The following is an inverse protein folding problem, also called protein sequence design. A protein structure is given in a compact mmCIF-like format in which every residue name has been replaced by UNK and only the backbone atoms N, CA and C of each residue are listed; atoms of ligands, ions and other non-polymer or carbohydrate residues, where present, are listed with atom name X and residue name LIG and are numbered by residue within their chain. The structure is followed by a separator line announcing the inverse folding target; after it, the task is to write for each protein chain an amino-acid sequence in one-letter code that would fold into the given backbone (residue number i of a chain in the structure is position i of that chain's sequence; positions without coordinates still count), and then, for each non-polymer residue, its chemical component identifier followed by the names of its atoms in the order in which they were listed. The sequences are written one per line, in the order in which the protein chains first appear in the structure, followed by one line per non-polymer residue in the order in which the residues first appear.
data_IF_037482036932
#
_entry.id   IF_037482036932
#
_cell.length_a   1.000
_cell.length_b   1.000
_cell.length_c   1.000
_cell.angle_alpha   90.00
_cell.angle_beta   90.00
_cell.angle_gamma   90.00
#
_symmetry.space_group_name_H-M   'P 1'
#
loop_
_entity.id
_entity.type
_entity.pdbx_description
1 polymer ?
#
# COMPACT_ATOMS: atom_id res chain seq x y z
N UNK A 1 47.08 -29.21 -31.69
CA UNK A 1 46.50 -29.00 -30.17
C UNK A 1 46.24 -27.33 -30.23
N UNK A 2 46.94 -26.67 -30.98
CA UNK A 2 46.84 -24.56 -30.76
C UNK A 2 45.51 -24.63 -31.80
N UNK A 3 44.78 -25.33 -32.40
CA UNK A 3 44.19 -24.57 -33.56
C UNK A 3 42.52 -24.80 -32.99
N UNK A 4 42.72 -26.01 -32.20
CA UNK A 4 41.37 -26.10 -31.01
C UNK A 4 40.65 -24.74 -29.96
N UNK A 5 42.15 -24.25 -29.52
CA UNK A 5 41.92 -23.29 -28.60
C UNK A 5 41.39 -22.02 -29.78
N UNK A 6 42.03 -22.04 -30.69
CA UNK A 6 41.82 -20.48 -31.27
C UNK A 6 40.34 -20.90 -32.02
N UNK A 7 39.40 -21.68 -32.32
CA UNK A 7 38.24 -22.41 -32.77
C UNK A 7 36.98 -21.07 -32.00
N UNK A 8 36.36 -20.12 -32.47
CA UNK A 8 35.22 -19.58 -32.48
C UNK A 8 34.12 -20.30 -31.34
N UNK A 9 34.01 -22.05 -31.63
CA UNK A 9 32.84 -23.38 -31.18
C UNK A 9 33.32 -22.93 -29.98
N UNK A 10 32.74 -22.85 -29.23
CA UNK A 10 32.53 -23.34 -27.51
C UNK A 10 32.72 -24.43 -27.20
N UNK A 11 32.46 -25.37 -28.08
CA UNK A 11 32.63 -26.77 -27.81
C UNK A 11 33.63 -27.40 -28.10
N UNK A 12 34.76 -26.98 -28.86
CA UNK A 12 35.61 -27.34 -28.86
C UNK A 12 37.11 -26.63 -27.91
N UNK A 13 36.97 -26.12 -27.39
CA UNK A 13 37.90 -25.11 -26.51
C UNK A 13 37.71 -25.64 -25.15
N UNK A 14 38.80 -26.30 -24.80
CA UNK A 14 39.15 -26.97 -23.34
C UNK A 14 39.16 -25.72 -22.39
N UNK A 15 38.98 -26.25 -20.83
CA UNK A 15 38.94 -25.61 -20.23
C UNK A 15 40.64 -26.10 -19.30
N UNK A 16 40.66 -25.07 -18.54
CA UNK A 16 42.18 -25.11 -18.27
C UNK A 16 41.53 -25.14 -16.27
N UNK A 17 42.14 -26.10 -16.02
CA UNK A 17 42.01 -26.86 -14.64
C UNK A 17 42.43 -25.60 -13.25
N UNK A 18 40.95 -24.91 -12.49
CA UNK A 18 41.13 -23.22 -11.57
C UNK A 18 41.23 -22.22 -12.53
N UNK A 19 41.14 -22.18 -13.88
CA UNK A 19 40.59 -21.08 -14.29
C UNK A 19 39.32 -20.60 -14.93
N UNK A 20 38.59 -19.55 -15.36
CA UNK A 20 37.65 -19.31 -15.45
C UNK A 20 37.71 -19.94 -17.37
N UNK A 21 36.61 -20.37 -18.27
CA UNK A 21 36.76 -20.67 -19.70
C UNK A 21 36.84 -19.13 -20.19
N UNK A 22 38.18 -19.68 -21.35
CA UNK A 22 38.21 -18.53 -22.26
C UNK A 22 37.01 -18.27 -23.14
N UNK A 23 36.56 -16.72 -23.30
CA UNK A 23 35.63 -16.40 -23.90
C UNK A 23 36.15 -16.42 -25.32
N UNK A 24 34.62 -16.79 -25.92
CA UNK A 24 34.83 -17.38 -27.98
C UNK A 24 34.21 -16.03 -28.90
N UNK A 25 33.57 -15.21 -27.76
CA UNK A 25 33.16 -14.06 -28.13
C UNK A 25 33.88 -12.79 -27.84
N UNK A 26 33.94 -12.18 -29.38
CA UNK A 26 34.32 -10.57 -29.48
C UNK A 26 34.20 -9.68 -28.26
N UNK A 27 34.83 -10.00 -27.28
CA UNK A 27 33.67 -9.08 -25.90
C UNK A 27 34.34 -7.01 -26.23
N UNK A 28 33.71 -6.54 -25.69
CA UNK A 28 33.80 -5.14 -25.62
C UNK A 28 34.88 -4.79 -25.09
N UNK A 29 35.90 -3.62 -25.46
CA UNK A 29 36.89 -3.26 -25.09
C UNK A 29 37.37 -3.04 -22.96
N UNK A 30 38.30 -3.14 -22.38
CA UNK A 30 38.74 -3.07 -21.45
C UNK A 30 38.26 -1.81 -20.81
N UNK A 31 37.16 -1.66 -19.53
CA UNK A 31 37.06 -0.42 -19.66
C UNK A 31 35.03 -0.65 -19.78
N UNK A 32 34.72 -0.93 -20.30
CA UNK A 32 33.16 -1.67 -20.54
C UNK A 32 32.30 -1.93 -19.43
N UNK A 33 31.33 -0.87 -19.05
CA UNK A 33 30.62 -1.42 -17.99
C UNK A 33 29.41 -2.49 -18.23
N UNK A 34 28.94 -3.61 -17.92
CA UNK A 34 28.07 -4.25 -18.32
C UNK A 34 27.12 -4.54 -17.34
N UNK A 35 25.92 -4.56 -17.50
CA UNK A 35 24.83 -4.49 -17.01
C UNK A 35 23.82 -3.11 -17.62
N UNK A 36 22.91 -2.69 -16.80
CA UNK A 36 21.86 -1.93 -16.95
C UNK A 36 22.54 -0.25 -15.77
N UNK A 37 22.37 0.59 -16.48
CA UNK A 37 23.03 1.72 -15.75
C UNK A 37 21.81 2.32 -14.97
N UNK A 38 21.63 2.45 -13.51
CA UNK A 38 20.47 2.42 -12.71
C UNK A 38 20.25 4.28 -12.90
N UNK A 39 18.96 4.58 -13.30
CA UNK A 39 19.08 6.16 -13.09
C UNK A 39 19.27 6.57 -11.90
N UNK A 40 19.97 7.41 -11.50
CA UNK A 40 20.48 7.71 -10.20
C UNK A 40 19.17 8.32 -9.62
N UNK A 41 18.79 8.24 -8.65
CA UNK A 41 17.35 8.95 -7.83
C UNK A 41 17.74 10.21 -7.42
N UNK A 42 17.12 10.88 -7.91
CA UNK A 42 17.03 12.88 -8.08
C UNK A 42 16.62 12.93 -6.53
N UNK A 43 15.90 12.30 -5.90
CA UNK A 43 15.33 12.27 -4.46
C UNK A 43 16.09 10.76 -3.80
N UNK A 44 17.04 11.52 -3.22
CA UNK A 44 18.22 10.87 -2.09
C UNK A 44 17.39 9.96 -0.86
N UNK A 45 17.99 8.86 -0.85
CA UNK A 45 17.13 8.22 0.18
C UNK A 45 17.29 9.07 1.66
N UNK A 46 18.07 10.23 1.72
CA UNK A 46 17.85 11.11 2.89
C UNK A 46 16.78 11.59 2.67
N UNK A 47 15.85 12.45 1.63
CA UNK A 47 15.06 13.28 1.64
C UNK A 47 13.34 12.33 2.37
N UNK A 48 13.46 11.27 1.45
CA UNK A 48 13.03 9.68 1.86
C UNK A 48 12.54 9.38 3.44
N UNK A 49 14.09 9.76 3.52
CA UNK A 49 14.05 8.83 5.17
C UNK A 49 14.17 10.17 6.59
N UNK A 50 13.98 11.27 6.26
CA UNK A 50 13.88 12.51 6.99
C UNK A 50 13.04 13.23 6.91
N UNK A 51 11.94 12.85 5.89
CA UNK A 51 10.41 13.26 6.10
C UNK A 51 9.39 12.00 6.09
N UNK A 52 9.29 12.05 7.83
CA UNK A 52 7.93 11.25 8.17
C UNK A 52 6.56 12.37 7.49
N UNK A 53 5.99 12.00 6.67
CA UNK A 53 4.38 12.22 5.82
C UNK A 53 3.96 12.45 6.80
N UNK A 54 3.74 13.69 7.75
CA UNK A 54 2.87 13.55 8.56
C UNK A 54 1.20 13.06 8.12
N UNK A 55 0.77 13.00 8.60
CA UNK A 55 -0.73 11.74 8.40
C UNK A 55 -2.08 13.16 8.29
N UNK A 56 -2.07 13.74 7.00
CA UNK A 56 -2.93 15.03 6.55
C UNK A 56 -4.18 14.35 7.07
N UNK A 57 -4.93 14.12 7.46
CA UNK A 57 -6.20 13.83 7.58
C UNK A 57 -7.05 14.33 6.55
N UNK A 58 -7.60 13.45 5.79
CA UNK A 58 -8.95 13.73 4.80
C UNK A 58 -10.07 14.60 5.90
N UNK A 59 -10.34 15.69 4.76
CA UNK A 59 -11.53 16.30 5.19
C UNK A 59 -12.70 15.16 5.29
N UNK A 60 -13.34 15.60 6.83
CA UNK A 60 -14.68 14.37 6.99
C UNK A 60 -15.35 14.59 6.08
N UNK A 61 -16.23 13.64 5.02
CA UNK A 61 -16.87 13.90 4.33
C UNK A 61 -17.93 14.57 4.47
N UNK A 62 -18.15 15.78 3.97
CA UNK A 62 -19.14 16.60 4.30
C UNK A 62 -20.98 16.04 3.68
N UNK A 63 -21.60 17.22 4.18
CA UNK A 63 -23.03 16.98 3.95
C UNK A 63 -23.53 15.98 2.50
N UNK A 64 -22.67 16.63 1.70
CA UNK A 64 -22.71 16.38 0.18
C UNK A 64 -22.59 14.75 0.17
N UNK A 65 -21.84 13.84 0.95
CA UNK A 65 -21.85 12.62 0.69
C UNK A 65 -22.99 11.43 1.03
N UNK A 66 -23.19 10.37 0.55
CA UNK A 66 -24.19 9.67 0.53
C UNK A 66 -23.68 8.66 1.98
N UNK A 67 -25.15 8.28 3.43
CA UNK A 67 -24.98 7.40 3.94
C UNK A 67 -25.79 5.92 3.43
N UNK A 68 -24.37 5.28 3.48
CA UNK A 68 -24.42 4.23 2.93
C UNK A 68 -24.68 2.98 3.95
N UNK A 69 -24.95 3.52 5.23
CA UNK A 69 -25.10 2.36 6.32
C UNK A 69 -26.99 2.59 6.09
N UNK A 70 -27.16 3.69 5.84
CA UNK A 70 -29.05 3.85 5.50
C UNK A 70 -28.95 3.16 4.21
N UNK A 71 -28.66 3.37 3.02
CA UNK A 71 -28.56 2.73 1.74
C UNK A 71 -28.64 1.11 1.89
N UNK A 72 -27.83 0.65 2.72
CA UNK A 72 -27.89 -0.81 2.90
C UNK A 72 -28.88 -1.15 3.74
N UNK A 73 -28.82 -0.69 4.75
CA UNK A 73 -30.70 -0.75 5.76
C UNK A 73 -31.73 -0.97 4.71
N UNK A 74 -32.21 0.14 3.98
CA UNK A 74 -33.10 0.71 2.96
C UNK A 74 -33.16 -0.82 1.90
N UNK A 75 -31.83 -1.03 1.04
CA UNK A 75 -31.81 -1.98 -0.07
C UNK A 75 -32.13 -3.37 0.47
N UNK A 76 -31.75 -3.96 1.87
CA UNK A 76 -32.13 -5.08 2.51
C UNK A 76 -33.49 -5.16 2.79
N UNK A 77 -34.14 -4.25 3.17
CA UNK A 77 -35.70 -3.90 3.57
C UNK A 77 -36.55 -3.96 2.26
N UNK A 78 -36.25 -3.66 0.56
CA UNK A 78 -36.45 -3.21 -0.71
C UNK A 78 -36.06 -4.96 -1.11
N UNK A 79 -35.70 -5.79 -0.46
CA UNK A 79 -34.93 -7.45 -1.14
C UNK A 79 -34.01 -7.07 -2.28
N UNK A 80 -33.58 -6.30 -2.04
CA UNK A 80 -32.23 -5.89 -3.25
C UNK A 80 -31.38 -6.98 -2.89
N UNK A 81 -31.29 -8.11 -3.90
CA UNK A 81 -30.34 -9.05 -3.42
C UNK A 81 -29.08 -9.07 -4.65
N UNK A 82 -29.07 -8.26 -5.58
CA UNK A 82 -27.72 -8.53 -6.30
C UNK A 82 -26.97 -7.16 -6.80
N UNK A 83 -25.58 -6.82 -6.47
CA UNK A 83 -25.14 -5.67 -7.01
C UNK A 83 -25.72 -4.81 -7.65
N UNK A 84 -26.22 -5.39 -9.26
CA UNK A 84 -26.52 -4.48 -10.57
C UNK A 84 -27.94 -3.80 -10.08
N UNK A 85 -28.57 -4.86 -8.89
CA UNK A 85 -30.04 -3.92 -8.22
C UNK A 85 -29.54 -2.96 -6.99
N UNK A 86 -28.58 -2.97 -6.28
CA UNK A 86 -28.18 -2.13 -5.51
C UNK A 86 -27.19 -0.75 -6.12
N UNK A 87 -26.69 -1.61 -7.12
CA UNK A 87 -26.01 0.18 -8.04
C UNK A 87 -27.63 1.00 -8.99
N UNK A 88 -28.17 0.17 -9.19
CA UNK A 88 -29.65 0.60 -9.73
C UNK A 88 -30.64 1.42 -8.31
N UNK A 89 -30.62 0.70 -7.06
CA UNK A 89 -30.93 1.07 -6.10
C UNK A 89 -30.72 2.76 -5.31
N UNK A 90 -28.91 2.60 -5.83
CA UNK A 90 -28.63 3.87 -5.07
C UNK A 90 -28.63 4.66 -6.35
N UNK A 91 -28.52 4.64 -7.21
CA UNK A 91 -29.31 6.07 -8.34
C UNK A 91 -30.31 6.26 -8.04
N UNK A 92 -31.39 5.90 -8.28
CA UNK A 92 -32.95 5.93 -8.08
C UNK A 92 -33.62 6.51 -6.76
N UNK A 93 -32.95 6.13 -5.69
CA UNK A 93 -32.70 6.79 -4.20
C UNK A 93 -31.74 7.72 -3.55
N UNK A 94 -31.82 9.06 -3.19
CA UNK A 94 -31.06 9.85 -2.77
C UNK A 94 -31.07 9.26 -0.92
N UNK A 95 -29.82 9.43 -0.32
CA UNK A 95 -29.75 9.08 0.94
C UNK A 95 -28.63 9.82 1.60
N UNK A 96 -28.43 11.52 1.78
CA UNK A 96 -27.66 11.88 2.12
C UNK A 96 -27.74 12.00 3.38
N UNK A 97 -25.83 11.65 3.74
CA UNK A 97 -25.10 11.60 4.76
C UNK A 97 -25.61 13.37 6.11
N UNK A 98 -26.65 12.70 6.88
CA UNK A 98 -26.95 13.71 7.52
C UNK A 98 -25.66 13.49 8.87
N UNK A 99 -25.29 14.98 9.00
CA UNK A 99 -24.37 15.08 9.73
C UNK A 99 -24.93 15.08 11.11
N UNK A 100 -24.94 13.83 12.14
CA UNK A 100 -25.60 14.01 13.48
C UNK A 100 -24.65 15.17 13.92
N UNK A 101 -25.40 16.14 14.50
CA UNK A 101 -25.02 17.41 14.81
C UNK A 101 -23.41 16.79 16.20
N UNK A 102 -23.02 17.79 16.56
CA UNK A 102 -22.28 18.21 17.53
C UNK A 102 -22.51 16.96 18.58
N UNK A 103 -21.64 15.88 18.92
CA UNK A 103 -22.08 15.32 19.75
C UNK A 103 -22.00 16.07 20.88
N UNK A 104 -23.24 16.51 21.34
CA UNK A 104 -23.29 17.29 22.49
C UNK A 104 -21.96 17.88 23.03
N UNK A 105 -21.91 19.38 23.47
CA UNK A 105 -20.66 19.63 24.36
C UNK A 105 -19.92 18.98 25.66
N UNK A 106 -18.97 18.07 25.65
CA UNK A 106 -18.34 16.78 26.07
C UNK A 106 -18.42 17.34 27.55
N UNK A 107 -18.83 16.50 28.16
CA UNK A 107 -19.45 16.86 29.76
C UNK A 107 -17.93 17.50 30.23
N UNK A 108 -18.15 18.68 30.47
CA UNK A 108 -17.13 19.01 31.15
C UNK A 108 -16.21 18.84 32.02
N UNK A 109 -16.93 18.00 33.12
CA UNK A 109 -16.58 17.04 33.94
C UNK A 109 -16.14 15.88 33.30
N UNK A 110 -15.53 14.85 33.93
CA UNK A 110 -15.64 13.60 33.60
C UNK A 110 -15.37 13.01 34.87
N UNK A 111 -16.05 11.55 34.85
CA UNK A 111 -16.64 10.97 35.79
C UNK A 111 -14.87 10.41 36.62
N UNK A 112 -13.59 10.49 36.03
CA UNK A 112 -12.43 10.39 36.92
C UNK A 112 -11.76 11.48 37.41
N UNK A 113 -12.63 12.93 37.20
CA UNK A 113 -12.29 13.90 37.78
C UNK A 113 -12.84 14.18 39.42
N UNK A 114 -14.18 13.29 39.42
CA UNK A 114 -14.92 13.42 40.83
C UNK A 114 -14.69 12.15 41.53
N UNK A 115 -14.71 10.84 40.88
CA UNK A 115 -14.25 9.78 41.14
C UNK A 115 -12.85 9.27 40.95
N UNK A 116 -11.44 9.39 42.09
CA UNK A 116 -10.68 8.74 41.50
C UNK A 116 -10.32 7.34 41.23
N UNK A 117 -11.24 6.77 41.64
CA UNK A 117 -11.19 5.08 41.95
C UNK A 117 -12.03 4.88 40.27
N UNK A 118 -12.45 5.93 39.50
CA UNK A 118 -13.15 4.98 38.86
C UNK A 118 -12.86 4.62 37.32
N UNK A 119 -12.62 3.49 36.70
CA UNK A 119 -11.99 2.80 35.81
C UNK A 119 -12.83 3.07 34.24
N UNK A 120 -12.22 4.05 33.20
CA UNK A 120 -13.02 3.68 31.59
C UNK A 120 -12.59 2.00 31.24
N UNK A 121 -13.56 1.82 30.65
CA UNK A 121 -13.59 0.45 29.56
C UNK A 121 -14.86 -0.92 30.24
N UNK A 122 -14.66 -1.67 29.94
CA UNK A 122 -15.17 -2.93 30.61
C UNK A 122 -14.65 -4.06 31.09
N UNK A 123 -15.51 -4.17 32.25
CA UNK A 123 -14.78 -4.90 33.47
C UNK A 123 -14.81 -6.76 32.26
N UNK A 124 -13.52 -7.52 31.74
CA UNK A 124 -13.24 -8.14 31.28
C UNK A 124 -13.00 -9.43 32.82
N UNK A 125 -13.43 -10.43 32.56
CA UNK A 125 -13.28 -11.43 33.59
C UNK A 125 -12.00 -12.20 33.13
N UNK A 126 -11.21 -12.00 34.60
CA UNK A 126 -9.64 -12.34 35.07
C UNK A 126 -10.12 -14.05 34.49
N UNK A 127 -9.06 -14.50 33.60
CA UNK A 127 -9.12 -16.04 33.08
C UNK A 127 -8.64 -17.00 34.46
#
# INVERSE_FOLDING_TARGET
EAQRQMSRNAILVKDDVGKAKPSVYDLPPEGHAYGRADMPDLEGAREVTMNWASHVPRAKPGASGQDFKLINKMATRNKVASAKQLADFRRSNDFPLTNQGPAGVLPKVIPSDVIPSFAYGKKSRPS
#
